data_IF_017179656246
#
_entry.id   IF_017179656246
#
_cell.length_a   1.000
_cell.length_b   1.000
_cell.length_c   1.000
_cell.angle_alpha   90.00
_cell.angle_beta   90.00
_cell.angle_gamma   90.00
#
_symmetry.space_group_name_H-M   'P 1'
#
loop_
_entity.id
_entity.type
_entity.pdbx_description
1 polymer ?
#
# COMPACT_ATOMS: atom_id res chain seq x y z
N UNK A 1 16.47 -25.02 -36.69
CA UNK A 1 17.23 -24.07 -37.24
C UNK A 1 16.66 -23.02 -37.17
N UNK A 2 16.83 -21.97 -36.20
CA UNK A 2 16.40 -20.55 -36.40
C UNK A 2 16.67 -19.62 -37.17
N UNK A 3 15.69 -18.47 -37.84
CA UNK A 3 16.34 -18.63 -39.39
C UNK A 3 17.52 -17.07 -38.66
N UNK A 4 18.41 -16.73 -39.20
CA UNK A 4 19.42 -15.91 -38.97
C UNK A 4 18.45 -14.36 -38.84
N UNK A 5 17.57 -13.79 -39.10
CA UNK A 5 16.56 -13.11 -38.97
C UNK A 5 16.43 -12.95 -37.74
N UNK A 6 16.03 -14.01 -36.72
CA UNK A 6 15.49 -14.11 -35.65
C UNK A 6 17.32 -13.57 -34.55
N UNK A 7 17.93 -14.13 -34.41
CA UNK A 7 18.96 -13.43 -33.67
C UNK A 7 20.06 -12.02 -34.68
N UNK A 8 19.07 -11.54 -35.43
CA UNK A 8 19.42 -10.06 -35.76
C UNK A 8 18.08 -9.45 -35.48
N UNK A 9 17.44 -9.77 -35.25
CA UNK A 9 16.39 -9.23 -34.00
C UNK A 9 16.43 -8.75 -33.02
N UNK A 10 17.29 -10.28 -32.20
CA UNK A 10 17.85 -10.56 -30.81
C UNK A 10 18.53 -9.09 -30.62
N UNK A 11 19.95 -9.68 -31.42
CA UNK A 11 20.80 -8.20 -31.32
C UNK A 11 20.42 -7.00 -31.49
N UNK A 12 19.69 -6.69 -32.37
CA UNK A 12 19.05 -5.24 -32.75
C UNK A 12 18.42 -4.92 -31.41
N UNK A 13 17.68 -5.53 -30.93
CA UNK A 13 16.86 -5.39 -29.71
C UNK A 13 18.15 -4.87 -28.49
N UNK A 14 18.68 -5.89 -27.78
CA UNK A 14 20.13 -5.74 -27.46
C UNK A 14 20.57 -4.41 -27.91
N UNK A 15 21.03 -4.33 -28.78
CA UNK A 15 21.59 -3.14 -29.36
C UNK A 15 21.02 -1.72 -28.99
N UNK A 16 19.23 -1.81 -29.32
CA UNK A 16 18.28 -0.62 -28.96
C UNK A 16 18.16 -0.38 -27.35
N UNK A 17 18.82 -1.56 -27.03
CA UNK A 17 19.08 -1.41 -25.07
C UNK A 17 20.06 -0.77 -24.80
N UNK A 18 20.62 -0.40 -25.84
CA UNK A 18 22.43 0.50 -24.99
C UNK A 18 22.94 -0.96 -24.95
N UNK A 19 23.01 -2.00 -25.41
CA UNK A 19 24.18 -3.20 -25.19
C UNK A 19 24.92 -3.02 -27.07
N UNK A 20 26.32 -2.96 -26.80
CA UNK A 20 27.22 -2.74 -27.91
C UNK A 20 27.65 -4.20 -28.80
N UNK A 21 27.89 -4.47 -29.92
CA UNK A 21 28.76 -5.62 -30.66
C UNK A 21 29.89 -5.62 -30.38
N UNK A 22 30.37 -6.77 -29.67
CA UNK A 22 31.45 -6.55 -29.72
C UNK A 22 31.99 -6.97 -31.07
N UNK A 23 32.99 -5.89 -31.62
CA UNK A 23 33.82 -6.30 -32.49
C UNK A 23 35.16 -7.44 -32.21
N UNK A 24 34.52 -8.63 -32.14
CA UNK A 24 35.27 -9.71 -32.70
C UNK A 24 34.78 -10.88 -33.19
N UNK A 25 35.16 -11.39 -34.15
CA UNK A 25 34.46 -12.46 -35.48
C UNK A 25 34.76 -13.57 -34.66
N UNK A 26 33.81 -14.58 -34.32
CA UNK A 26 33.91 -15.95 -34.24
C UNK A 26 32.43 -16.35 -33.02
N UNK A 27 32.32 -15.37 -32.25
CA UNK A 27 31.35 -15.86 -31.21
C UNK A 27 30.49 -15.09 -30.63
N UNK A 28 29.35 -14.70 -31.15
CA UNK A 28 28.74 -14.30 -30.49
C UNK A 28 28.21 -13.61 -29.04
N UNK A 29 29.54 -12.50 -28.86
CA UNK A 29 29.54 -11.86 -27.36
C UNK A 29 28.99 -10.53 -27.36
N UNK A 30 28.22 -10.29 -26.50
CA UNK A 30 27.25 -8.91 -26.76
C UNK A 30 27.82 -8.24 -25.38
N UNK A 31 28.20 -7.23 -25.60
CA UNK A 31 28.96 -6.54 -24.65
C UNK A 31 28.20 -5.22 -23.94
N UNK A 32 28.08 -4.84 -22.76
CA UNK A 32 27.70 -3.92 -21.71
C UNK A 32 26.39 -3.11 -21.81
N UNK A 33 25.87 -2.94 -20.57
CA UNK A 33 25.08 -2.09 -20.26
C UNK A 33 24.88 -1.73 -18.63
N UNK A 34 26.54 -1.23 -18.34
CA UNK A 34 26.27 -1.32 -17.08
C UNK A 34 26.91 0.37 -16.75
N UNK A 35 27.13 1.12 -17.45
CA UNK A 35 27.73 2.80 -17.15
C UNK A 35 26.27 3.21 -16.60
N UNK A 36 25.52 3.00 -16.25
CA UNK A 36 24.15 4.07 -15.80
C UNK A 36 23.61 3.55 -14.67
N UNK A 37 24.03 2.13 -13.94
CA UNK A 37 23.27 1.66 -13.08
C UNK A 37 23.91 1.07 -11.66
N UNK A 38 25.63 1.43 -12.18
CA UNK A 38 26.31 0.93 -10.84
C UNK A 38 27.20 2.79 -10.66
N UNK A 39 26.85 3.18 -9.78
CA UNK A 39 27.96 3.97 -9.42
C UNK A 39 29.34 3.29 -8.88
N UNK A 40 30.54 2.75 -9.42
CA UNK A 40 31.49 2.67 -8.43
C UNK A 40 32.01 1.19 -9.07
N UNK A 41 31.42 -0.14 -9.87
CA UNK A 41 32.74 -0.98 -10.07
C UNK A 41 32.45 -1.45 -11.43
N UNK A 42 33.50 -1.30 -11.93
CA UNK A 42 33.55 -1.45 -13.34
C UNK A 42 33.77 -2.98 -13.77
N UNK A 43 33.23 -3.87 -13.73
CA UNK A 43 33.52 -5.45 -13.83
C UNK A 43 32.69 -5.38 -15.24
N UNK A 44 33.21 -5.72 -16.63
CA UNK A 44 32.57 -6.16 -17.84
C UNK A 44 32.38 -7.53 -17.56
N UNK A 45 30.99 -8.11 -17.55
CA UNK A 45 30.35 -9.12 -17.45
C UNK A 45 30.60 -9.41 -18.99
N UNK A 46 30.97 -10.40 -19.33
CA UNK A 46 31.10 -11.01 -20.80
C UNK A 46 30.31 -12.28 -21.04
N UNK A 47 28.96 -11.82 -22.24
CA UNK A 47 27.73 -13.17 -22.14
C UNK A 47 27.86 -13.83 -23.13
N UNK A 48 28.04 -14.76 -23.20
CA UNK A 48 28.09 -15.79 -24.45
C UNK A 48 26.86 -16.09 -25.06
N UNK A 49 26.18 -15.61 -26.26
CA UNK A 49 24.70 -16.58 -26.55
C UNK A 49 25.37 -17.43 -27.36
N UNK A 50 24.54 -18.84 -27.00
CA UNK A 50 24.59 -20.22 -27.10
C UNK A 50 23.41 -20.83 -27.66
N UNK A 51 23.08 -21.97 -28.58
CA UNK A 51 22.02 -22.45 -29.01
C UNK A 51 20.94 -22.86 -27.88
N UNK A 52 21.24 -22.50 -26.47
CA UNK A 52 20.26 -23.41 -25.01
C UNK A 52 19.62 -21.52 -25.13
N UNK A 53 20.65 -20.73 -25.39
CA UNK A 53 19.86 -19.48 -25.35
C UNK A 53 18.79 -18.99 -26.54
N UNK A 54 19.47 -19.31 -27.42
CA UNK A 54 17.70 -19.65 -28.69
C UNK A 54 16.65 -20.64 -28.49
N UNK A 55 16.62 -21.24 -27.49
CA UNK A 55 15.57 -22.25 -27.02
C UNK A 55 14.79 -21.44 -25.90
N UNK A 56 15.24 -20.58 -25.04
CA UNK A 56 14.75 -19.73 -24.27
C UNK A 56 13.69 -18.53 -25.31
N UNK A 57 14.25 -17.94 -26.22
CA UNK A 57 13.55 -17.11 -27.07
C UNK A 57 12.27 -18.24 -27.34
N UNK A 58 12.30 -19.13 -27.84
CA UNK A 58 11.10 -19.75 -28.40
C UNK A 58 10.03 -20.49 -27.37
N UNK A 59 10.78 -20.60 -26.14
CA UNK A 59 9.46 -20.26 -24.61
C UNK A 59 8.99 -19.10 -24.42
N UNK A 60 10.22 -17.91 -24.51
CA UNK A 60 9.59 -16.26 -24.54
C UNK A 60 7.98 -16.06 -25.26
N UNK A 61 8.48 -16.53 -26.87
CA UNK A 61 7.25 -16.39 -27.45
C UNK A 61 6.02 -17.46 -27.08
N UNK A 62 6.32 -18.86 -26.66
CA UNK A 62 5.10 -19.27 -25.85
C UNK A 62 4.62 -18.95 -25.11
N UNK A 63 5.20 -18.86 -23.94
CA UNK A 63 4.68 -17.80 -22.53
C UNK A 63 3.76 -16.61 -23.07
N UNK A 64 4.15 -15.60 -23.91
CA UNK A 64 3.86 -14.68 -24.65
C UNK A 64 2.00 -14.91 -24.81
N UNK A 65 1.70 -16.53 -25.46
CA UNK A 65 0.19 -16.87 -25.94
C UNK A 65 -0.42 -17.18 -25.15
N UNK A 66 0.80 -18.00 -23.78
CA UNK A 66 -0.38 -18.74 -22.46
C UNK A 66 -0.68 -17.57 -21.64
N UNK A 67 -0.13 -16.28 -21.38
CA UNK A 67 -0.32 -15.24 -20.80
C UNK A 67 -0.92 -14.07 -21.02
N UNK A 68 -1.71 -12.96 -20.28
CA UNK A 68 -1.63 -12.18 -20.59
C UNK A 68 -1.49 -11.09 -19.94
N UNK A 69 -0.58 -9.87 -20.35
CA UNK A 69 -0.67 -8.33 -19.75
C UNK A 69 -1.46 -8.14 -19.05
N UNK A 70 -2.18 -7.62 -17.93
CA UNK A 70 -2.90 -6.79 -17.01
C UNK A 70 -2.75 -5.79 -16.89
N UNK A 71 -1.23 -5.03 -16.65
CA UNK A 71 -0.63 -4.08 -16.40
C UNK A 71 0.62 -3.36 -17.13
N UNK A 72 1.34 -2.56 -16.79
CA UNK A 72 2.74 -2.45 -17.17
C UNK A 72 3.59 -3.36 -16.48
N UNK A 73 3.18 -3.84 -15.47
CA UNK A 73 4.37 -4.74 -14.75
C UNK A 73 3.33 -5.76 -14.35
N UNK A 74 2.10 -6.27 -14.45
CA UNK A 74 1.30 -7.65 -14.37
C UNK A 74 0.83 -8.44 -15.06
N UNK A 75 1.23 -9.54 -14.80
CA UNK A 75 1.03 -10.93 -15.25
C UNK A 75 -0.35 -11.34 -15.15
N UNK A 76 -1.08 -11.70 -15.91
CA UNK A 76 -2.30 -13.00 -15.56
C UNK A 76 -2.09 -14.17 -16.33
N UNK A 77 -2.36 -15.20 -15.60
CA UNK A 77 -2.25 -17.24 -16.39
C UNK A 77 -3.70 -17.47 -16.05
N UNK A 78 -3.76 -18.57 -16.71
CA UNK A 78 -4.92 -19.57 -16.84
C UNK A 78 -5.54 -19.43 -15.10
N UNK A 79 -5.02 -19.84 -14.18
CA UNK A 79 -5.30 -20.04 -12.69
C UNK A 79 -4.75 -19.05 -11.77
N UNK A 80 -3.70 -17.44 -11.91
CA UNK A 80 -3.07 -16.93 -11.35
C UNK A 80 -3.05 -15.69 -12.29
N UNK A 81 -2.73 -14.78 -11.20
CA UNK A 81 -2.41 -13.56 -11.35
C UNK A 81 -1.34 -13.15 -10.52
N UNK A 82 0.33 -12.76 -11.18
CA UNK A 82 1.60 -12.13 -10.77
C UNK A 82 1.63 -10.38 -10.71
N UNK A 83 1.64 -9.60 -9.48
CA UNK A 83 1.60 -8.48 -9.49
C UNK A 83 2.93 -7.63 -8.84
N UNK A 84 3.65 -6.74 -9.52
CA UNK A 84 5.02 -6.05 -9.04
C UNK A 84 4.62 -5.40 -7.96
N UNK A 85 5.49 -5.97 -6.89
CA UNK A 85 5.54 -5.06 -5.51
C UNK A 85 6.56 -4.38 -5.85
N UNK A 86 6.19 -2.53 -4.11
CA UNK A 86 7.52 -2.37 -4.61
C UNK A 86 7.43 -2.06 -2.86
N UNK A 87 8.54 -1.95 -2.03
CA UNK A 87 8.86 -2.38 -0.94
C UNK A 87 9.53 -0.67 -0.80
N UNK A 88 9.33 -0.19 0.68
CA UNK A 88 10.65 0.81 1.10
C UNK A 88 11.70 0.52 1.69
N UNK A 89 12.51 0.45 1.59
CA UNK A 89 13.89 0.40 2.30
C UNK A 89 14.49 -0.86 2.72
N UNK A 90 14.73 -1.04 4.23
CA UNK A 90 15.77 -2.17 4.49
C UNK A 90 15.16 -3.68 4.31
N UNK A 91 14.05 -3.54 4.00
CA UNK A 91 13.20 -5.04 3.68
C UNK A 91 12.98 -5.57 2.39
N UNK A 92 13.80 -4.79 1.64
CA UNK A 92 14.43 -5.46 -0.01
C UNK A 92 15.59 -6.36 0.31
N UNK A 93 16.54 -5.11 1.36
CA UNK A 93 17.87 -5.97 1.27
C UNK A 93 18.02 -6.83 2.45
N UNK A 94 17.07 -7.36 3.40
CA UNK A 94 16.82 -8.48 4.01
C UNK A 94 16.39 -9.08 3.48
N UNK A 95 15.43 -9.34 2.73
CA UNK A 95 15.12 -10.64 2.03
C UNK A 95 16.08 -11.00 1.01
N UNK A 96 16.75 -10.55 0.22
CA UNK A 96 18.12 -10.59 -0.28
C UNK A 96 19.12 -11.53 0.25
N UNK A 97 19.52 -11.05 1.84
CA UNK A 97 20.63 -11.17 2.48
C UNK A 97 20.03 -12.20 2.94
N UNK A 98 18.77 -12.51 3.48
CA UNK A 98 18.12 -13.62 4.29
C UNK A 98 17.54 -15.10 3.26
N UNK A 99 17.59 -14.88 2.05
CA UNK A 99 17.46 -15.57 0.64
C UNK A 99 15.88 -16.17 1.50
N UNK A 100 15.07 -15.39 1.45
CA UNK A 100 13.56 -15.43 1.81
C UNK A 100 13.16 -16.01 0.42
N UNK A 101 12.73 -16.92 0.10
CA UNK A 101 11.99 -17.17 -1.02
C UNK A 101 10.97 -16.69 -1.43
N UNK A 102 10.05 -17.07 -0.21
CA UNK A 102 8.65 -16.66 0.51
C UNK A 102 8.04 -15.88 1.53
N UNK A 103 7.15 -14.53 1.27
CA UNK A 103 6.73 -13.86 2.50
C UNK A 103 5.33 -13.70 2.80
N UNK A 104 4.70 -14.70 3.45
CA UNK A 104 3.35 -14.69 4.05
C UNK A 104 3.04 -15.24 2.88
N UNK A 105 1.89 -16.35 3.21
CA UNK A 105 1.14 -16.76 2.19
C UNK A 105 -0.47 -16.64 3.15
N UNK A 106 -1.26 -16.13 2.41
CA UNK A 106 -2.67 -15.64 2.77
C UNK A 106 -3.62 -16.45 1.78
N UNK A 107 -4.50 -17.14 2.45
CA UNK A 107 -5.17 -18.42 2.05
C UNK A 107 -7.17 -17.56 2.26
N UNK A 108 -7.40 -17.34 1.44
CA UNK A 108 -8.68 -17.21 1.51
C UNK A 108 -9.79 -18.56 1.21
N UNK A 109 -10.45 -18.74 2.06
CA UNK A 109 -11.57 -20.10 2.22
C UNK A 109 -11.82 -21.00 1.37
N UNK A 110 -10.53 -21.89 1.15
CA UNK A 110 -10.20 -23.05 0.47
C UNK A 110 -9.54 -22.74 -0.64
N UNK A 111 -10.30 -22.10 -1.80
CA UNK A 111 -9.75 -21.29 -2.95
C UNK A 111 -8.92 -20.57 -3.78
N UNK A 112 -8.53 -19.41 -3.15
CA UNK A 112 -7.22 -18.66 -3.35
C UNK A 112 -6.44 -18.56 -2.86
N UNK A 113 -5.50 -18.12 -3.26
CA UNK A 113 -4.45 -17.94 -2.11
C UNK A 113 -2.91 -17.11 -2.68
N UNK A 114 -2.85 -15.90 -1.84
CA UNK A 114 -2.27 -14.95 -2.23
C UNK A 114 -0.14 -15.81 -1.80
N UNK A 115 0.71 -15.25 -2.49
CA UNK A 115 1.91 -15.62 -1.81
C UNK A 115 3.03 -14.18 -2.40
N UNK A 116 3.11 -13.66 -1.43
CA UNK A 116 4.25 -12.21 -1.50
C UNK A 116 5.79 -13.19 -1.47
N UNK A 117 6.45 -12.99 -2.31
CA UNK A 117 7.93 -13.63 -2.52
C UNK A 117 8.34 -13.35 -3.69
N UNK A 118 10.03 -13.92 -4.36
CA UNK A 118 10.36 -13.62 -5.12
C UNK A 118 9.32 -14.04 -6.74
N UNK A 119 10.02 -13.08 -7.40
CA UNK A 119 9.13 -12.86 -8.73
C UNK A 119 9.41 -14.88 -9.27
N UNK A 120 7.97 -15.50 -9.77
CA UNK A 120 8.18 -16.44 -10.39
C UNK A 120 9.13 -16.95 -11.88
N UNK A 121 9.59 -17.81 -12.32
CA UNK A 121 9.79 -17.96 -13.34
C UNK A 121 8.86 -17.95 -14.59
N UNK A 122 7.66 -17.86 -14.31
CA UNK A 122 6.82 -17.11 -15.42
C UNK A 122 6.85 -15.95 -15.72
N UNK A 123 7.32 -14.87 -14.45
CA UNK A 123 6.76 -13.70 -14.54
C UNK A 123 8.26 -13.07 -15.32
N UNK A 124 9.22 -13.74 -14.44
CA UNK A 124 10.91 -13.32 -15.16
C UNK A 124 10.89 -13.79 -16.92
N UNK A 125 10.47 -14.91 -17.28
CA UNK A 125 10.38 -15.49 -18.50
C UNK A 125 9.38 -14.72 -19.34
N UNK A 126 8.37 -14.07 -18.59
CA UNK A 126 7.40 -12.96 -19.54
C UNK A 126 8.38 -12.02 -19.89
N UNK A 127 8.78 -11.34 -18.99
CA UNK A 127 9.39 -9.77 -18.87
C UNK A 127 10.68 -9.95 -19.27
N UNK A 128 11.30 -11.02 -18.95
CA UNK A 128 13.08 -10.81 -19.35
C UNK A 128 13.64 -10.32 -20.46
N UNK A 129 13.42 -10.02 -22.14
CA UNK A 129 13.59 -8.77 -22.71
C UNK A 129 12.72 -7.46 -22.87
N UNK A 130 12.29 -7.68 -21.47
CA UNK A 130 11.53 -5.70 -21.92
C UNK A 130 12.03 -4.67 -21.08
N UNK A 131 12.33 -3.58 -22.00
CA UNK A 131 13.86 -2.45 -22.03
C UNK A 131 13.68 -2.01 -20.10
N UNK A 132 12.40 -2.37 -19.74
CA UNK A 132 11.78 -1.69 -18.40
C UNK A 132 12.09 -2.28 -17.19
N UNK A 133 12.16 -3.67 -17.75
CA UNK A 133 12.31 -5.30 -16.83
C UNK A 133 13.74 -4.85 -16.41
N UNK A 134 14.43 -4.57 -17.43
CA UNK A 134 15.86 -4.60 -17.06
C UNK A 134 16.36 -3.40 -16.57
N UNK A 135 16.21 -2.29 -16.79
CA UNK A 135 16.22 -1.49 -16.11
C UNK A 135 15.86 -1.07 -14.83
N UNK A 136 14.83 -2.00 -14.60
CA UNK A 136 14.06 -1.93 -12.87
C UNK A 136 15.12 -2.90 -12.41
N UNK A 137 15.60 -4.43 -12.53
CA UNK A 137 15.97 -5.15 -11.94
C UNK A 137 17.74 -4.82 -11.03
N UNK A 138 18.32 -3.76 -11.73
CA UNK A 138 18.92 -2.85 -10.72
C UNK A 138 20.02 -3.45 -10.64
N UNK A 139 20.23 -4.28 -9.58
CA UNK A 139 21.44 -5.14 -8.66
C UNK A 139 20.86 -6.32 -8.79
N UNK A 140 22.58 -6.83 -9.55
CA UNK A 140 22.94 -8.01 -9.63
C UNK A 140 23.23 -8.94 -8.76
N UNK A 141 23.05 -10.30 -8.18
CA UNK A 141 23.32 -10.93 -7.25
C UNK A 141 24.80 -10.90 -7.15
N UNK A 142 25.40 -11.23 -6.26
CA UNK A 142 26.79 -11.63 -5.95
C UNK A 142 26.95 -12.94 -6.45
N UNK A 143 28.38 -12.71 -7.10
CA UNK A 143 28.97 -13.88 -8.25
C UNK A 143 28.85 -15.33 -7.68
N UNK A 144 28.94 -14.99 -6.30
CA UNK A 144 29.14 -16.73 -6.02
C UNK A 144 28.20 -17.33 -5.74
N UNK A 145 26.92 -16.78 -6.10
CA UNK A 145 25.59 -17.85 -6.03
C UNK A 145 25.03 -17.91 -7.84
N UNK A 146 25.56 -17.20 -8.57
CA UNK A 146 25.28 -17.81 -10.09
C UNK A 146 25.96 -18.67 -10.37
N UNK A 147 24.78 -20.03 -10.60
CA UNK A 147 25.19 -21.44 -11.25
C UNK A 147 24.88 -21.73 -12.64
N UNK A 148 23.90 -20.76 -13.78
CA UNK A 148 23.58 -21.05 -14.69
C UNK A 148 24.01 -19.77 -15.87
N UNK A 149 23.78 -20.58 -16.98
CA UNK A 149 23.67 -19.44 -18.08
C UNK A 149 23.07 -18.45 -17.95
N UNK A 150 21.74 -18.42 -17.50
CA UNK A 150 20.53 -17.78 -17.59
C UNK A 150 20.72 -16.42 -17.20
N UNK A 151 20.86 -15.65 -18.04
CA UNK A 151 20.37 -13.62 -17.73
C UNK A 151 19.71 -13.49 -16.74
N UNK A 152 18.57 -14.16 -16.57
CA UNK A 152 17.80 -13.60 -15.49
C UNK A 152 18.33 -13.83 -13.88
N UNK A 153 18.79 -14.83 -13.64
CA UNK A 153 19.69 -15.81 -12.80
C UNK A 153 21.00 -14.73 -12.26
N UNK A 154 21.40 -14.10 -12.93
CA UNK A 154 22.16 -12.53 -12.40
C UNK A 154 21.67 -11.63 -12.09
N UNK A 155 20.12 -11.34 -12.17
CA UNK A 155 19.70 -10.12 -11.38
C UNK A 155 19.02 -10.65 -10.24
N UNK A 156 19.08 -9.59 -9.00
CA UNK A 156 18.07 -10.28 -8.37
C UNK A 156 16.58 -10.09 -8.25
N UNK A 157 15.97 -11.28 -7.99
CA UNK A 157 14.62 -11.26 -8.50
C UNK A 157 13.52 -10.32 -7.86
N UNK A 158 12.45 -9.68 -8.89
CA UNK A 158 11.48 -8.70 -8.18
C UNK A 158 10.80 -9.09 -6.98
N UNK A 159 10.31 -8.41 -5.80
CA UNK A 159 9.24 -8.82 -5.03
C UNK A 159 8.16 -8.61 -5.64
N UNK A 160 7.24 -10.05 -5.90
CA UNK A 160 5.81 -9.70 -6.50
C UNK A 160 4.99 -10.58 -5.35
N UNK A 161 3.51 -10.60 -5.61
CA UNK A 161 2.44 -10.94 -4.99
C UNK A 161 2.05 -11.69 -5.95
N UNK A 162 1.97 -13.62 -5.89
CA UNK A 162 1.13 -14.33 -6.59
C UNK A 162 0.01 -14.70 -6.14
N UNK A 163 -1.19 -14.43 -6.84
CA UNK A 163 -2.77 -14.42 -6.72
C UNK A 163 -3.22 -15.75 -7.63
N UNK A 164 -2.91 -17.17 -6.50
CA UNK A 164 -3.65 -18.16 -7.35
C UNK A 164 -5.44 -18.22 -6.95
N UNK A 165 -5.95 -18.60 -8.19
CA UNK A 165 -6.92 -18.92 -8.27
C UNK A 165 -8.20 -20.27 -8.93
N UNK A 166 -9.36 -20.77 -9.24
CA UNK A 166 -9.94 -22.04 -10.01
C UNK A 166 -9.33 -21.69 -11.06
N UNK A 167 -8.69 -22.65 -11.94
CA UNK A 167 -8.85 -22.62 -13.26
C UNK A 167 -10.35 -22.12 -14.34
N UNK A 168 -11.44 -22.27 -14.08
CA UNK A 168 -12.49 -21.99 -14.31
C UNK A 168 -13.36 -20.62 -13.78
N UNK A 169 -12.56 -19.66 -12.99
CA UNK A 169 -12.89 -18.44 -12.35
C UNK A 169 -12.61 -17.36 -13.24
N UNK A 170 -13.35 -16.68 -13.42
CA UNK A 170 -13.35 -15.00 -14.91
C UNK A 170 -12.96 -14.18 -13.79
N UNK A 171 -11.91 -13.82 -13.26
CA UNK A 171 -11.54 -12.89 -12.39
C UNK A 171 -10.90 -11.36 -13.35
N UNK A 172 -12.23 -10.45 -12.97
CA UNK A 172 -11.62 -8.96 -13.73
C UNK A 172 -10.77 -8.46 -12.83
N UNK A 173 -9.82 -8.20 -13.88
CA UNK A 173 -8.58 -7.21 -13.48
C UNK A 173 -9.06 -6.53 -12.07
N UNK A 174 -10.23 -5.56 -11.85
CA UNK A 174 -10.04 -4.65 -11.10
C UNK A 174 -10.18 -6.03 -9.56
N UNK A 175 -10.84 -7.04 -10.10
CA UNK A 175 -10.72 -7.56 -8.58
C UNK A 175 -9.89 -8.62 -7.75
N UNK A 176 -8.78 -8.68 -9.15
CA UNK A 176 -7.50 -9.30 -8.61
C UNK A 176 -6.86 -7.72 -8.13
N UNK A 177 -6.91 -6.77 -8.35
CA UNK A 177 -6.39 -5.34 -7.72
C UNK A 177 -6.77 -5.48 -6.66
N UNK A 178 -8.03 -5.35 -6.15
CA UNK A 178 -8.98 -5.31 -5.06
C UNK A 178 -8.57 -6.55 -3.81
N UNK A 179 -8.60 -7.66 -4.32
CA UNK A 179 -7.74 -8.67 -3.37
C UNK A 179 -5.93 -8.46 -3.49
N UNK A 180 -5.26 -8.15 -4.17
CA UNK A 180 -4.21 -7.68 -3.92
C UNK A 180 -3.77 -6.60 -2.80
N UNK A 181 -4.74 -5.36 -2.73
CA UNK A 181 -4.86 -4.31 -1.89
C UNK A 181 -5.07 -4.71 0.07
N UNK A 182 -5.83 -5.54 -0.53
CA UNK A 182 -6.36 -6.32 0.47
C UNK A 182 -5.52 -7.14 1.49
N UNK A 183 -4.76 -8.06 0.50
CA UNK A 183 -3.65 -8.93 1.21
C UNK A 183 -2.40 -7.46 1.88
N UNK A 184 -2.00 -6.42 1.03
CA UNK A 184 -0.80 -5.17 1.29
C UNK A 184 -1.44 -4.71 2.36
N UNK A 185 -2.87 -4.38 2.84
CA UNK A 185 -3.57 -3.86 4.20
C UNK A 185 -3.28 -4.59 5.50
N UNK A 186 -3.36 -5.93 4.87
CA UNK A 186 -3.16 -6.56 6.17
C UNK A 186 -1.91 -7.06 6.39
N UNK A 187 -0.89 -7.32 5.66
CA UNK A 187 0.51 -7.39 5.78
C UNK A 187 0.84 -6.00 6.55
N UNK A 188 0.66 -5.00 6.06
CA UNK A 188 0.89 -3.60 6.52
C UNK A 188 0.23 -3.32 8.19
N UNK A 189 -0.91 -4.04 8.67
CA UNK A 189 -1.71 -4.22 9.61
C UNK A 189 -0.88 -4.65 10.73
N UNK A 190 -0.49 -6.27 10.26
CA UNK A 190 0.25 -7.01 11.37
C UNK A 190 1.42 -7.33 11.42
N UNK A 191 2.28 -6.89 10.50
CA UNK A 191 3.59 -6.76 10.04
C UNK A 191 4.47 -5.50 10.34
N UNK A 192 3.63 -4.50 10.23
CA UNK A 192 4.02 -2.53 10.11
C UNK A 192 4.81 -2.17 9.05
N UNK A 193 5.10 -3.89 7.91
CA UNK A 193 5.68 -3.25 6.52
C UNK A 193 4.64 -2.87 5.50
N UNK A 194 5.17 -1.69 4.87
CA UNK A 194 4.66 -1.14 4.21
C UNK A 194 4.90 -1.70 2.56
N UNK A 195 4.29 -2.13 1.84
CA UNK A 195 4.16 -2.74 0.30
C UNK A 195 3.05 -2.27 -0.23
N UNK A 196 3.39 -1.93 -1.55
CA UNK A 196 2.58 -1.06 -2.82
C UNK A 196 2.62 -2.11 -3.63
N UNK A 197 1.82 -2.12 -4.58
CA UNK A 197 1.37 -2.61 -5.96
C UNK A 197 2.28 -1.21 -6.78
N UNK A 198 3.42 -1.83 -7.57
CA UNK A 198 4.03 -1.35 -8.55
C UNK A 198 2.74 -0.55 -9.39
N UNK A 199 2.76 0.68 -9.97
CA UNK A 199 1.75 0.93 -11.21
C UNK A 199 2.53 0.88 -12.21
N UNK A 200 3.99 0.83 -12.28
CA UNK A 200 4.74 1.50 -13.30
C UNK A 200 5.97 0.86 -12.97
N UNK A 201 6.98 0.66 -13.99
CA UNK A 201 8.75 -0.09 -13.98
C UNK A 201 9.53 1.44 -13.44
N UNK A 202 8.89 1.69 -11.42
CA UNK A 202 9.64 2.92 -11.65
C UNK A 202 11.07 1.65 -11.24
N UNK A 203 12.00 2.39 -11.73
CA UNK A 203 13.56 1.89 -10.92
C UNK A 203 13.86 2.30 -9.31
N UNK A 204 13.97 1.66 -8.55
CA UNK A 204 14.43 1.40 -7.59
C UNK A 204 15.15 2.46 -6.89
N UNK A 205 15.14 3.83 -7.45
CA UNK A 205 15.73 5.28 -7.15
C UNK A 205 15.86 5.17 -5.80
N UNK A 206 16.40 5.79 -5.40
CA UNK A 206 17.09 6.22 -3.69
C UNK A 206 15.89 6.61 -2.82
N UNK A 207 14.88 5.48 -2.49
CA UNK A 207 13.97 5.88 -1.97
C UNK A 207 14.53 5.36 -0.08
N UNK A 208 14.12 6.93 0.46
CA UNK A 208 13.99 6.95 1.94
C UNK A 208 13.67 5.65 2.62
N UNK A 209 15.09 5.11 3.23
CA UNK A 209 15.08 4.27 4.21
C UNK A 209 13.99 4.35 5.75
N UNK A 210 13.46 3.78 5.88
CA UNK A 210 12.48 3.47 7.36
C UNK A 210 12.06 2.48 7.77
N UNK A 211 12.57 1.70 8.57
CA UNK A 211 11.36 0.86 8.92
C UNK A 211 11.68 0.90 10.11
N UNK A 212 10.82 1.04 11.85
CA UNK A 212 11.21 0.64 12.98
C UNK A 212 10.42 -0.64 12.92
N UNK A 213 10.67 -1.50 13.11
CA UNK A 213 9.86 -2.90 13.35
C UNK A 213 11.16 -4.22 13.31
N UNK A 214 10.98 -5.11 14.35
CA UNK A 214 11.59 -6.81 13.74
C UNK A 214 10.84 -7.36 12.59
N UNK A 215 11.44 -7.71 11.28
CA UNK A 215 11.27 -8.47 10.56
C UNK A 215 10.91 -10.16 10.40
N UNK A 216 10.08 -10.05 11.27
CA UNK A 216 9.27 -11.57 11.04
C UNK A 216 8.27 -12.00 10.77
N UNK A 217 8.18 -12.90 9.41
CA UNK A 217 6.63 -12.70 8.45
C UNK A 217 6.05 -13.71 9.93
N UNK A 218 4.27 -12.82 9.56
CA UNK A 218 3.37 -13.60 10.26
C UNK A 218 3.42 -14.84 10.29
N UNK A 219 4.09 -15.59 10.00
CA UNK A 219 3.64 -17.55 10.28
C UNK A 219 2.08 -17.65 9.81
N UNK A 220 1.83 -18.21 8.15
CA UNK A 220 0.04 -18.51 8.41
C UNK A 220 -0.96 -17.23 8.81
N UNK A 221 -1.02 -16.19 7.97
CA UNK A 221 -2.11 -14.75 8.25
C UNK A 221 -3.41 -15.82 7.15
N UNK A 222 -4.12 -15.21 8.27
CA UNK A 222 -5.55 -15.57 7.53
C UNK A 222 -6.17 -14.63 6.56
N UNK A 223 -6.65 -14.75 5.45
CA UNK A 223 -7.27 -13.33 4.70
C UNK A 223 -8.30 -13.03 5.23
N UNK A 224 -8.51 -11.48 5.42
CA UNK A 224 -9.88 -10.95 5.63
C UNK A 224 -10.74 -11.27 4.69
N UNK A 225 -12.08 -11.55 5.35
CA UNK A 225 -13.14 -12.18 4.33
C UNK A 225 -14.08 -10.84 3.13
N UNK A 226 -12.80 -9.97 3.33
CA UNK A 226 -13.37 -8.58 2.76
C UNK A 226 -12.38 -7.69 1.96
N UNK A 227 -12.90 -6.95 0.93
CA UNK A 227 -12.53 -6.52 0.00
C UNK A 227 -12.28 -4.56 0.92
N UNK A 228 -11.19 -4.37 0.14
CA UNK A 228 -11.00 -2.94 0.95
C UNK A 228 -10.54 -1.96 -0.23
N UNK A 229 -10.83 -0.69 -0.03
CA UNK A 229 -11.22 0.40 -0.95
C UNK A 229 -9.30 0.65 -0.87
N UNK A 230 -8.90 0.67 -2.31
CA UNK A 230 -7.49 1.22 -2.46
C UNK A 230 -6.98 2.61 -1.88
N UNK A 231 -7.80 3.05 -2.06
CA UNK A 231 -7.59 4.65 -1.41
C UNK A 231 -7.06 4.49 -0.03
N UNK A 232 -7.43 4.14 0.53
CA UNK A 232 -7.47 3.75 2.07
C UNK A 232 -6.19 3.20 2.23
N UNK A 233 -5.86 2.17 1.56
CA UNK A 233 -4.81 1.47 1.87
C UNK A 233 -3.48 2.18 1.49
N UNK A 234 -3.35 3.28 0.27
CA UNK A 234 -2.64 4.26 0.35
C UNK A 234 -2.65 4.98 0.45
N UNK A 235 -3.53 5.32 1.75
CA UNK A 235 -2.96 6.54 2.87
C UNK A 235 -2.66 5.85 4.13
N UNK A 236 -3.22 4.46 4.18
CA UNK A 236 -2.59 4.03 5.52
C UNK A 236 -0.99 3.23 5.73
N UNK A 237 -0.91 2.58 4.42
CA UNK A 237 0.50 1.90 3.93
C UNK A 237 1.21 3.77 3.81
N UNK A 238 0.83 4.77 3.38
CA UNK A 238 1.41 5.67 3.50
C UNK A 238 1.92 6.61 5.09
N UNK A 239 0.60 6.36 5.51
CA UNK A 239 1.31 6.75 7.13
C UNK A 239 2.23 5.83 7.98
N UNK A 240 2.21 4.38 7.85
CA UNK A 240 3.23 3.57 7.91
C UNK A 240 4.17 3.91 7.64
N UNK A 241 4.72 4.77 6.52
CA UNK A 241 6.18 4.74 6.00
C UNK A 241 6.41 5.71 6.09
N UNK A 242 5.84 6.76 6.65
CA UNK A 242 6.07 8.01 7.41
C UNK A 242 7.36 8.22 8.64
N UNK A 243 8.14 8.69 8.39
CA UNK A 243 9.16 9.21 8.93
C UNK A 243 9.46 9.69 10.37
N UNK A 244 8.23 10.72 9.80
CA UNK A 244 8.05 12.39 10.87
C UNK A 244 6.69 11.71 11.44
N UNK A 245 6.07 11.91 13.33
CA UNK A 245 5.17 11.20 13.57
C UNK A 245 4.05 12.27 13.14
N UNK A 246 3.88 13.53 12.46
CA UNK A 246 3.24 14.39 12.41
C UNK A 246 2.29 14.32 10.70
N UNK A 247 3.58 13.58 10.19
CA UNK A 247 2.96 13.05 8.82
C UNK A 247 2.48 11.77 9.11
N UNK A 248 2.59 11.20 9.88
CA UNK A 248 2.02 9.38 9.86
C UNK A 248 0.73 9.60 10.60
N UNK A 249 0.93 10.96 11.42
CA UNK A 249 -0.98 11.25 12.01
C UNK A 249 -1.33 11.55 11.18
N UNK A 250 -1.44 12.82 10.14
CA UNK A 250 -1.88 13.06 8.77
C UNK A 250 -2.34 11.80 7.87
N UNK A 251 -1.36 11.03 7.82
CA UNK A 251 -2.09 9.99 6.33
C UNK A 251 -2.91 9.01 7.57
N UNK A 252 -3.24 8.38 8.85
CA UNK A 252 -3.78 7.74 9.66
C UNK A 252 -5.45 8.98 9.50
N UNK A 253 -5.13 10.11 9.37
CA UNK A 253 -6.54 10.99 9.93
C UNK A 253 -6.76 11.57 8.10
N UNK A 254 -6.35 11.26 7.04
CA UNK A 254 -6.77 11.15 5.92
C UNK A 254 -7.89 9.78 5.34
N UNK A 255 -7.35 8.51 6.06
CA UNK A 255 -8.54 7.55 6.05
C UNK A 255 -10.05 7.77 6.94
N UNK A 256 -9.65 9.06 7.85
CA UNK A 256 -11.14 8.98 8.25
C UNK A 256 -11.84 10.36 7.37
N UNK A 257 -11.42 11.00 7.09
CA UNK A 257 -11.63 12.22 6.14
C UNK A 257 -12.08 11.73 5.03
N UNK A 258 -11.57 10.71 4.52
CA UNK A 258 -12.14 10.07 3.09
C UNK A 258 -14.43 9.84 3.17
N UNK A 259 -14.49 9.20 4.67
CA UNK A 259 -15.50 9.19 4.42
C UNK A 259 -16.40 10.72 5.28
N UNK A 260 -15.71 11.82 5.75
CA UNK A 260 -16.46 12.99 6.20
C UNK A 260 -17.77 13.55 5.74
N UNK A 261 -18.10 13.44 4.67
CA UNK A 261 -18.77 13.88 3.27
C UNK A 261 -19.90 12.51 3.01
N UNK A 262 -19.38 11.35 3.02
CA UNK A 262 -20.18 10.53 2.83
C UNK A 262 -21.17 10.15 3.40
N UNK A 263 -20.35 10.02 5.40
CA UNK A 263 -21.13 10.01 6.47
C UNK A 263 -21.93 11.21 6.73
N UNK A 264 -21.68 11.90 6.55
CA UNK A 264 -22.21 13.60 6.72
C UNK A 264 -23.76 13.61 6.34
N UNK A 265 -23.76 13.62 4.98
CA UNK A 265 -24.55 12.79 4.01
C UNK A 265 -25.81 12.21 4.55
N UNK A 266 -25.12 11.11 5.06
CA UNK A 266 -26.07 9.97 5.37
C UNK A 266 -27.16 9.91 6.51
N UNK A 267 -26.51 10.98 7.17
CA UNK A 267 -26.92 11.25 8.33
C UNK A 267 -28.11 11.94 7.66
N UNK A 268 -27.72 13.12 6.93
CA UNK A 268 -29.30 14.22 6.33
C UNK A 268 -30.23 13.43 5.82
N UNK A 269 -29.81 12.47 4.88
CA UNK A 269 -30.55 11.29 4.15
C UNK A 269 -31.57 10.85 5.26
N UNK A 270 -31.08 10.64 6.50
CA UNK A 270 -31.72 9.74 7.00
C UNK A 270 -32.55 10.35 8.33
N UNK A 271 -32.36 11.65 8.29
CA UNK A 271 -33.26 12.68 8.95
C UNK A 271 -34.46 13.47 7.69
N UNK A 272 -34.02 13.66 6.72
CA UNK A 272 -35.12 13.48 5.43
C UNK A 272 -35.96 12.32 5.44
N UNK A 273 -35.17 11.39 5.04
CA UNK A 273 -36.49 9.97 5.01
C UNK A 273 -37.32 10.23 6.52
N UNK A 274 -36.94 10.42 7.96
CA UNK A 274 -37.84 10.18 8.92
C UNK A 274 -38.99 11.52 8.38
N UNK A 275 -38.90 12.42 7.81
CA UNK A 275 -39.85 13.36 7.76
C UNK A 275 -40.64 12.93 6.68
N UNK A 276 -40.24 12.36 5.62
CA UNK A 276 -41.25 11.65 5.05
C UNK A 276 -41.91 10.72 5.21
N UNK A 277 -41.27 9.79 5.93
CA UNK A 277 -41.88 8.55 6.67
C UNK A 277 -42.82 8.87 7.40
N UNK A 278 -43.14 9.79 8.16
CA UNK A 278 -44.02 10.35 9.13
C UNK A 278 -45.17 9.93 9.17
N UNK A 279 -46.12 9.85 9.71
CA UNK A 279 -47.55 9.88 8.77
C UNK A 279 -48.41 10.95 9.17
N UNK A 280 -47.95 11.76 9.55
CA UNK A 280 -48.43 13.33 9.54
C UNK A 280 -47.70 14.21 8.90
N UNK A 281 -46.89 13.23 7.55
CA UNK A 281 -46.36 14.14 6.85
C UNK A 281 -47.40 14.87 5.60
N UNK A 282 -47.45 15.88 5.21
CA UNK A 282 -48.17 16.38 3.80
C UNK A 282 -47.33 17.19 3.26
N UNK A 283 -47.70 17.06 1.73
CA UNK A 283 -46.95 17.57 0.78
C UNK A 283 -47.51 19.17 0.90
N UNK A 284 -47.40 19.92 2.23
CA UNK A 284 -47.60 21.40 1.97
C UNK A 284 -46.46 21.95 2.62
N UNK A 285 -46.48 23.52 1.73
CA UNK A 285 -45.33 24.29 1.69
C UNK A 285 -44.77 24.65 2.82
N UNK A 286 -45.68 24.67 4.01
CA UNK A 286 -44.99 24.52 5.47
C UNK A 286 -43.69 23.30 5.97
N UNK A 287 -44.24 22.16 5.46
CA UNK A 287 -43.88 20.91 5.48
C UNK A 287 -42.00 20.86 4.59
N UNK A 288 -42.29 21.34 3.32
CA UNK A 288 -41.36 21.47 1.74
C UNK A 288 -40.29 22.31 2.38
N UNK A 289 -40.77 23.58 3.13
CA UNK A 289 -39.85 24.54 3.75
C UNK A 289 -38.82 23.84 5.24
N UNK A 290 -39.34 23.21 5.91
CA UNK A 290 -38.52 22.27 6.99
C UNK A 290 -37.47 21.30 6.40
N UNK A 291 -37.74 20.60 5.21
CA UNK A 291 -36.68 20.14 4.69
C UNK A 291 -35.81 20.79 4.01
N UNK A 292 -35.95 21.78 3.30
CA UNK A 292 -34.96 23.14 2.73
C UNK A 292 -34.42 23.63 3.84
N UNK A 293 -34.79 24.04 4.78
CA UNK A 293 -34.16 24.34 5.87
C UNK A 293 -33.40 23.52 6.37
N UNK A 294 -33.62 22.28 6.80
CA UNK A 294 -32.65 21.34 7.53
C UNK A 294 -31.63 21.20 5.89
N UNK A 295 -31.49 20.85 4.58
CA UNK A 295 -30.71 20.96 3.76
C UNK A 295 -29.76 21.73 4.08
N UNK A 296 -30.28 23.32 4.15
CA UNK A 296 -29.19 24.39 4.36
C UNK A 296 -29.38 24.90 5.23
N UNK A 297 -29.04 23.89 6.42
CA UNK A 297 -28.54 24.21 7.72
C UNK A 297 -27.56 23.04 7.54
N UNK A 298 -27.60 21.64 6.94
CA UNK A 298 -26.56 21.06 6.47
C UNK A 298 -25.43 20.94 5.97
N UNK A 299 -25.41 21.87 5.37
CA UNK A 299 -24.19 22.54 3.97
C UNK A 299 -23.97 23.73 4.80
N UNK A 300 -24.32 24.44 5.61
CA UNK A 300 -24.09 25.48 6.37
C UNK A 300 -23.13 25.30 7.80
N UNK A 301 -23.38 23.89 8.33
CA UNK A 301 -22.64 23.20 9.30
C UNK A 301 -21.69 22.16 8.91
N UNK A 302 -20.95 22.27 7.97
CA UNK A 302 -20.38 21.79 7.53
C UNK A 302 -18.35 21.57 8.36
N UNK A 303 -18.52 21.69 9.55
CA UNK A 303 -17.73 21.43 11.02
C UNK A 303 -17.11 20.10 10.82
N UNK A 304 -15.67 19.94 10.41
CA UNK A 304 -14.93 18.96 10.23
C UNK A 304 -15.11 17.91 11.68
N UNK A 305 -15.39 19.01 12.88
CA UNK A 305 -15.77 17.96 14.18
C UNK A 305 -17.19 17.42 13.89
N UNK A 306 -17.80 17.99 13.24
CA UNK A 306 -18.95 17.18 13.19
C UNK A 306 -18.99 15.94 12.82
N UNK A 307 -18.72 16.09 11.71
CA UNK A 307 -17.89 15.27 10.24
C UNK A 307 -17.28 14.20 10.84
N UNK A 308 -15.87 14.27 11.62
CA UNK A 308 -15.44 13.28 12.15
C UNK A 308 -16.24 12.84 13.65
N UNK A 309 -16.62 13.33 14.42
CA UNK A 309 -17.75 12.80 15.21
C UNK A 309 -18.54 11.65 14.65
N UNK A 310 -18.98 11.87 13.08
CA UNK A 310 -20.20 10.99 12.89
C UNK A 310 -19.44 9.95 11.94
N UNK A 311 -18.49 10.22 11.66
CA UNK A 311 -17.47 8.90 10.69
C UNK A 311 -17.15 8.03 12.29
N UNK A 312 -16.61 8.37 13.19
CA UNK A 312 -16.59 7.94 14.74
C UNK A 312 -17.69 6.97 15.42
N UNK A 313 -18.52 7.56 15.34
CA UNK A 313 -19.56 7.65 15.90
C UNK A 313 -20.28 6.18 15.08
N UNK A 314 -20.33 6.08 13.68
CA UNK A 314 -20.37 5.21 12.72
C UNK A 314 -19.33 3.79 12.75
N UNK A 315 -18.27 3.80 12.80
CA UNK A 315 -17.42 2.84 12.61
C UNK A 315 -16.68 2.15 13.80
N UNK A 316 -16.97 3.08 14.94
CA UNK A 316 -16.10 2.69 15.95
C UNK A 316 -16.65 2.50 17.07
N UNK A 317 -17.06 0.68 17.78
CA UNK A 317 -17.19 1.03 18.90
C UNK A 317 -17.12 1.32 20.02
N UNK A 318 -17.94 1.93 21.27
CA UNK A 318 -17.65 2.58 22.39
C UNK A 318 -16.67 1.57 23.13
N UNK A 319 -16.98 0.38 23.26
CA UNK A 319 -16.68 -0.83 24.04
C UNK A 319 -15.23 -1.52 23.44
N UNK A 320 -14.66 -0.95 22.10
CA UNK A 320 -13.61 -1.04 21.44
C UNK A 320 -12.76 -0.28 21.87
N UNK A 321 -13.11 1.00 21.61
CA UNK A 321 -11.91 2.09 22.03
C UNK A 321 -11.82 1.88 23.95
N UNK A 322 -12.65 1.82 24.23
CA UNK A 322 -12.82 1.86 26.01
C UNK A 322 -11.35 0.68 26.32
N UNK A 323 -11.85 -0.06 25.69
CA UNK A 323 -10.42 -1.69 25.34
C UNK A 323 -9.16 -1.09 25.30
N UNK A 324 -9.23 -0.25 23.98
CA UNK A 324 -7.80 -0.11 23.20
C UNK A 324 -7.29 1.21 24.14
N UNK A 325 -8.31 2.20 24.83
CA UNK A 325 -7.26 3.58 25.79
C UNK A 325 -7.13 2.77 27.06
N UNK A 326 -8.08 1.60 27.74
CA UNK A 326 -7.45 1.22 29.19
C UNK A 326 -5.76 0.21 28.57
N UNK A 327 -5.69 -0.90 28.11
CA UNK A 327 -4.51 -1.35 27.16
C UNK A 327 -3.62 -0.40 26.91
N UNK A 328 -3.58 0.57 26.39
CA UNK A 328 -2.60 1.13 25.54
C UNK A 328 -2.06 2.24 27.12
N UNK A 329 -2.92 2.85 27.59
CA UNK A 329 -2.44 3.21 29.31
C UNK A 329 -1.89 2.50 29.69
N UNK A 330 -2.16 0.96 30.06
CA UNK A 330 -1.50 -0.22 31.21
C UNK A 330 0.15 -0.01 30.38
N UNK A 331 -0.15 -0.27 29.45
CA UNK A 331 1.20 -1.02 28.63
C UNK A 331 2.28 0.47 28.63
N UNK A 332 1.81 1.53 28.18
CA UNK A 332 2.29 2.81 28.48
C UNK A 332 2.90 3.11 29.61
N UNK A 333 2.03 2.93 31.10
CA UNK A 333 1.92 3.50 32.05
C UNK A 333 2.00 4.88 32.52
N UNK A 334 1.29 5.20 31.49
CA UNK A 334 1.00 6.71 31.64
C UNK A 334 -0.46 6.76 31.30
N UNK A 335 -1.32 7.98 31.78
CA UNK A 335 -2.74 8.07 31.57
C UNK A 335 -2.63 9.00 30.48
N UNK A 336 -2.42 8.92 29.28
CA UNK A 336 -2.63 9.44 27.88
C UNK A 336 -3.45 10.70 28.03
N UNK A 337 -4.56 9.72 27.85
CA UNK A 337 -6.09 9.96 27.40
C UNK A 337 -7.04 10.49 28.35
N UNK A 338 -6.92 9.42 29.58
CA UNK A 338 -8.22 9.37 30.47
C UNK A 338 -7.39 10.54 31.57
N UNK A 339 -6.38 11.12 31.83
CA UNK A 339 -5.77 12.61 32.99
C UNK A 339 -5.91 13.45 32.04
N UNK A 340 -6.54 14.36 33.03
CA UNK A 340 -6.40 15.88 31.84
C UNK A 340 -4.85 16.12 31.44
N UNK A 341 -4.71 16.62 30.33
CA UNK A 341 -3.58 16.80 29.41
C UNK A 341 -3.89 18.26 28.54
N UNK A 342 -3.06 19.12 28.85
CA UNK A 342 -2.86 20.59 27.89
C UNK A 342 -1.94 19.82 26.71
N UNK A 343 -2.56 20.28 25.86
CA UNK A 343 -2.13 20.03 24.36
C UNK A 343 -2.34 21.17 23.28
N UNK A 344 -0.37 22.17 23.48
CA UNK A 344 -0.47 23.51 22.91
C UNK A 344 -1.29 24.26 23.32
N UNK A 345 -1.99 24.81 24.27
CA UNK A 345 -2.42 25.65 24.90
C UNK A 345 -3.80 25.21 25.63
N UNK A 346 -4.70 23.80 24.83
CA UNK A 346 -6.01 23.67 25.42
C UNK A 346 -5.75 22.34 25.84
N UNK A 347 -6.76 21.87 26.91
CA UNK A 347 -6.62 21.04 28.31
C UNK A 347 -7.94 19.77 27.68
N UNK A 348 -7.57 19.15 27.49
CA UNK A 348 -8.72 17.48 27.12
C UNK A 348 -8.51 16.43 27.73
N UNK A 349 -9.28 15.68 28.40
CA UNK A 349 -9.79 14.59 29.30
C UNK A 349 -10.72 13.65 28.45
N UNK A 350 -10.13 12.74 28.08
CA UNK A 350 -11.18 12.04 27.33
C UNK A 350 -11.61 11.02 28.85
N UNK A 351 -13.03 10.85 28.98
CA UNK A 351 -13.54 9.80 30.04
C UNK A 351 -14.40 8.42 28.93
N UNK A 352 -13.97 7.25 29.26
CA UNK A 352 -14.27 6.32 28.30
C UNK A 352 -16.09 6.06 28.59
N UNK A 353 -16.23 6.42 30.05
CA UNK A 353 -17.56 5.98 30.07
C UNK A 353 -18.53 7.04 29.77
N UNK A 354 -17.78 8.26 29.59
CA UNK A 354 -18.72 9.23 28.76
C UNK A 354 -19.49 8.94 27.52
N UNK A 355 -20.77 9.70 27.47
CA UNK A 355 -21.85 9.59 26.18
C UNK A 355 -21.02 10.38 25.30
N UNK A 356 -20.45 11.64 25.03
CA UNK A 356 -19.83 12.51 24.49
C UNK A 356 -18.17 12.27 24.12
N UNK A 357 -17.64 10.77 24.36
CA UNK A 357 -17.01 10.34 23.79
C UNK A 357 -16.28 10.74 22.72
N UNK A 358 -17.12 10.65 21.60
CA UNK A 358 -16.63 10.74 20.48
C UNK A 358 -16.46 12.05 20.28
N UNK A 359 -17.46 13.06 20.45
CA UNK A 359 -16.82 14.61 20.47
C UNK A 359 -16.18 15.42 21.01
N UNK A 360 -15.51 14.88 22.52
CA UNK A 360 -14.35 14.87 22.78
C UNK A 360 -12.71 14.72 22.20
N UNK A 361 -13.14 13.46 21.24
CA UNK A 361 -12.16 12.80 20.53
C UNK A 361 -12.23 13.31 19.13
N UNK A 362 -13.11 13.92 18.32
CA UNK A 362 -13.18 14.63 17.43
C UNK A 362 -12.37 16.18 17.57
N UNK A 363 -12.72 16.43 19.03
CA UNK A 363 -12.42 18.07 19.17
C UNK A 363 -10.61 17.85 19.49
N UNK A 364 -10.30 17.03 19.94
CA UNK A 364 -8.83 16.87 20.00
C UNK A 364 -8.23 16.80 18.75
N UNK A 365 -8.68 15.25 18.24
CA UNK A 365 -7.67 15.11 16.85
C UNK A 365 -7.86 16.54 16.01
N UNK A 366 -8.85 17.14 16.05
CA UNK A 366 -9.05 18.30 15.15
C UNK A 366 -8.10 19.45 15.07
N UNK A 367 -7.97 19.53 16.70
CA UNK A 367 -6.97 20.56 17.43
C UNK A 367 -5.42 20.62 17.14
N UNK A 368 -5.43 18.95 16.99
CA UNK A 368 -3.98 18.18 16.88
C UNK A 368 -3.47 18.45 15.55
N UNK A 369 -4.11 18.13 14.64
CA UNK A 369 -4.40 18.25 13.13
C UNK A 369 -4.37 19.77 12.58
N UNK A 370 -4.92 20.44 13.14
CA UNK A 370 -4.93 22.12 12.58
C UNK A 370 -3.60 22.58 13.30
N UNK A 371 -2.93 22.12 14.45
CA UNK A 371 -1.74 22.38 15.04
C UNK A 371 -0.70 22.26 13.65
N UNK A 372 -0.80 20.91 13.74
CA UNK A 372 0.30 20.28 12.84
C UNK A 372 0.22 20.66 11.03
N UNK A 373 -1.00 21.30 10.30
CA UNK A 373 -0.95 21.62 9.23
C UNK A 373 -0.83 23.24 9.40
N UNK A 374 -1.41 23.96 10.52
CA UNK A 374 -0.53 25.73 10.36
C UNK A 374 0.53 25.90 11.10
N UNK A 375 1.40 25.21 11.27
CA UNK A 375 2.31 25.04 12.25
C UNK A 375 3.47 25.93 11.24
N UNK A 376 3.45 26.03 9.67
CA UNK A 376 4.11 26.32 9.07
C UNK A 376 4.35 27.89 8.62
N UNK A 377 2.80 28.32 8.71
CA UNK A 377 2.51 29.89 8.69
C UNK A 377 2.69 30.28 9.68
N UNK A 378 2.79 29.61 11.23
CA UNK A 378 3.35 30.44 12.06
C UNK A 378 4.23 29.88 12.21
N UNK A 379 5.53 30.91 11.58
CA UNK A 379 7.22 30.16 11.63
C UNK A 379 7.56 31.74 12.76
N UNK A 380 6.79 31.76 14.00
CA UNK A 380 7.56 32.76 15.00
C UNK A 380 7.59 31.54 16.12
N UNK A 381 7.27 30.24 16.18
CA UNK A 381 7.44 29.61 17.32
C UNK A 381 8.20 29.25 17.66
N UNK A 382 8.94 29.01 18.71
CA UNK A 382 10.39 28.95 19.53
C UNK A 382 10.55 26.94 19.12
N UNK A 383 11.71 26.46 19.05
CA UNK A 383 12.21 25.31 19.23
C UNK A 383 11.36 24.25 19.93
N UNK A 384 10.99 24.91 21.23
CA UNK A 384 10.23 24.24 22.02
C UNK A 384 8.88 23.67 21.80
N UNK A 385 8.31 24.62 20.75
CA UNK A 385 6.86 24.41 20.50
C UNK A 385 6.58 23.04 19.46
N UNK A 386 7.95 22.65 18.94
CA UNK A 386 8.05 21.87 17.32
C UNK A 386 8.11 20.33 18.36
N UNK A 387 9.09 20.18 19.24
CA UNK A 387 9.58 19.34 20.39
C UNK A 387 8.16 18.88 20.79
N UNK A 388 7.41 19.84 21.25
CA UNK A 388 6.09 19.36 22.15
C UNK A 388 4.92 18.76 21.18
N UNK A 389 5.20 19.13 20.13
CA UNK A 389 4.27 18.62 18.93
C UNK A 389 4.50 17.63 18.52
N UNK A 390 6.10 16.95 18.39
CA UNK A 390 6.26 15.88 17.54
C UNK A 390 6.03 14.99 18.79
N UNK A 391 6.46 15.25 20.41
CA UNK A 391 6.25 14.40 21.03
C UNK A 391 4.35 13.71 21.52
N UNK A 392 3.69 14.96 21.26
CA UNK A 392 2.18 14.64 21.28
C UNK A 392 1.70 13.99 20.11
N UNK A 393 2.88 14.35 19.03
CA UNK A 393 2.20 13.28 17.62
C UNK A 393 2.61 11.81 18.35
N UNK A 394 3.51 11.95 18.63
CA UNK A 394 3.93 10.47 18.86
C UNK A 394 3.04 9.75 20.40
N UNK A 395 2.52 10.12 20.98
CA UNK A 395 1.31 9.78 21.99
C UNK A 395 0.23 9.28 21.57
N UNK A 396 0.14 10.33 20.16
CA UNK A 396 -1.71 10.31 19.24
C UNK A 396 -1.38 9.01 18.04
N UNK A 397 -0.33 8.44 17.90
CA UNK A 397 -0.29 7.94 16.86
C UNK A 397 -1.06 6.54 17.14
N UNK A 398 -0.99 5.95 18.17
CA UNK A 398 -1.51 4.10 18.43
C UNK A 398 -2.78 4.72 18.16
N UNK A 399 -3.72 5.52 18.85
CA UNK A 399 -4.95 5.76 18.97
C UNK A 399 -5.21 5.97 17.10
N UNK A 400 -4.41 7.02 16.47
CA UNK A 400 -5.27 7.48 15.38
C UNK A 400 -4.79 6.05 14.14
N UNK A 401 -3.83 5.32 14.56
CA UNK A 401 -3.58 4.17 13.64
C UNK A 401 -5.14 2.92 14.37
N UNK A 402 -5.12 2.80 15.48
CA UNK A 402 -6.52 2.13 15.52
C UNK A 402 -7.63 2.71 15.29
N UNK A 403 -7.97 4.16 15.03
CA UNK A 403 -9.02 4.33 14.65
C UNK A 403 -9.37 4.34 12.96
N UNK A 404 -8.00 4.46 12.52
CA UNK A 404 -7.73 4.26 11.11
C UNK A 404 -8.20 2.71 10.94
N UNK A 405 -7.75 1.69 11.44
CA UNK A 405 -8.16 0.32 11.16
C UNK A 405 -9.80 -0.02 11.18
N UNK A 406 -10.12 0.72 12.67
CA UNK A 406 -11.32 0.40 12.87
C UNK A 406 -12.33 0.56 11.35
N UNK A 407 -12.43 1.85 10.61
CA UNK A 407 -12.79 2.70 9.72
C UNK A 407 -12.57 1.53 8.60
N UNK A 408 -11.49 1.53 8.11
CA UNK A 408 -10.92 0.18 7.09
C UNK A 408 -11.90 -0.91 7.56
N UNK A 409 -11.32 -1.44 8.11
CA UNK A 409 -12.36 -3.10 8.90
C UNK A 409 -14.02 -2.19 8.49
N UNK A 410 -14.51 -1.78 9.08
CA UNK A 410 -15.98 -1.24 9.12
C UNK A 410 -16.52 -0.62 8.19
N UNK A 411 -15.58 -0.37 6.33
CA UNK A 411 -16.20 -0.38 5.19
C UNK A 411 -15.71 -1.05 4.23
N UNK A 412 -14.97 -2.56 4.30
CA UNK A 412 -14.62 -3.75 3.79
C UNK A 412 -16.15 -3.97 3.44
N UNK A 413 -15.60 -4.36 2.27
CA UNK A 413 -17.16 -5.20 1.38
C UNK A 413 -17.15 -7.19 1.21
N UNK A 414 -17.93 -7.84 1.54
CA UNK A 414 -17.63 -9.00 1.62
C UNK A 414 -17.28 -9.47 -0.10
N UNK A 415 -16.22 -9.95 -0.13
CA UNK A 415 -16.20 -11.06 -1.16
C UNK A 415 -17.62 -11.73 -1.77
N UNK A 416 -17.88 -10.62 -2.91
CA UNK A 416 -18.74 -11.58 -3.55
C UNK A 416 -18.08 -12.39 -5.41
#
# INVERSE_FOLDING_TARGET
>A
MIEKKDLKALITRLLDLGFEEAEDEGDGVIQRFFDRVYRGYRVPVKFKVDEEHLSYFEEEKTLKKEYKQIGPCWLLGENFAELLLHTSGEFSKNLVEHAISEWGNIKFAGEIEAIIGEASSDFIGYYRFNPEFITFLGNLRPEEIVKTNDLSSFFVPPLTMRISFPKNSAFSKEKILKIADTCLFHVADVSHISIKLALEWEPSGERLIFSQGGINPPENMVFPKSLINRELVNFYTRAINGNVPEYQFLGFYHCLEYFFLAVSDNVLYQRIKTHLLNPSFSVTDNYIDKIVVEIHQHRSEENEVVMLRQVLQKYISKNELERFINSHETIKGKKVYTESHEILGKTYTINPLSKNIFELLAQRIKHIRNEIVHSENRRQRSKQRWVELESISIDELPLMRFLAQQVISGTSKPLE
#
